data_IF_124462742815
#
_entry.id   IF_124462742815
#
_cell.length_a   1.000
_cell.length_b   1.000
_cell.length_c   1.000
_cell.angle_alpha   90.00
_cell.angle_beta   90.00
_cell.angle_gamma   90.00
#
_symmetry.space_group_name_H-M   'P 1'
#
loop_
_entity.id
_entity.type
_entity.pdbx_description
1 polymer ?
#
# COMPACT_ATOMS: atom_id res chain seq x y z
N UNK A 1 -19.00 -20.50 -30.68
CA UNK A 1 -19.31 -19.52 -29.26
C UNK A 1 -17.97 -18.88 -29.71
N UNK A 2 -17.80 -17.87 -30.11
CA UNK A 2 -16.70 -16.83 -29.51
C UNK A 2 -16.44 -16.45 -27.83
N UNK A 3 -15.88 -16.97 -27.65
CA UNK A 3 -15.21 -16.51 -26.20
C UNK A 3 -14.68 -15.32 -26.30
N UNK A 4 -15.11 -14.18 -25.36
CA UNK A 4 -14.74 -12.95 -25.33
C UNK A 4 -13.44 -13.43 -23.67
N UNK A 5 -12.42 -13.37 -24.59
CA UNK A 5 -11.59 -13.16 -23.79
C UNK A 5 -10.91 -12.11 -23.09
N UNK A 6 -11.68 -11.85 -21.94
CA UNK A 6 -11.52 -10.62 -20.83
C UNK A 6 -9.76 -10.79 -20.45
N UNK A 7 -9.12 -9.82 -21.28
CA UNK A 7 -7.86 -9.89 -20.88
C UNK A 7 -7.88 -8.84 -19.23
N UNK A 8 -8.27 -9.65 -18.38
CA UNK A 8 -8.51 -9.25 -16.83
C UNK A 8 -6.74 -8.92 -16.99
N UNK A 9 -5.93 -8.23 -15.94
CA UNK A 9 -4.37 -8.47 -15.52
C UNK A 9 -5.09 -9.50 -14.40
N UNK A 10 -4.19 -9.92 -13.96
CA UNK A 10 -3.68 -10.95 -12.80
C UNK A 10 -3.94 -9.80 -11.65
N UNK A 11 -5.05 -9.89 -10.48
CA UNK A 11 -4.36 -9.41 -9.33
C UNK A 11 -3.30 -10.09 -8.69
N UNK A 12 -2.53 -8.78 -7.79
CA UNK A 12 -1.59 -9.36 -7.38
C UNK A 12 -1.26 -8.95 -5.93
N UNK A 13 -2.48 -8.93 -5.37
CA UNK A 13 -2.64 -7.65 -4.07
C UNK A 13 -3.56 -6.79 -4.16
N UNK A 14 -3.73 -6.44 -2.83
CA UNK A 14 -4.47 -5.02 -2.43
C UNK A 14 -4.15 -4.02 -1.48
N UNK A 15 -4.34 -2.95 -1.66
CA UNK A 15 -3.73 -1.38 -0.88
C UNK A 15 -4.76 -1.22 -0.61
N UNK A 16 -4.51 -0.17 0.61
CA UNK A 16 -5.27 0.04 2.11
C UNK A 16 -5.30 1.71 1.87
N UNK A 17 -6.32 2.58 1.64
CA UNK A 17 -6.15 3.83 1.41
C UNK A 17 -6.42 4.02 2.73
N UNK A 18 -6.44 5.89 3.15
CA UNK A 18 -7.47 6.51 4.14
C UNK A 18 -7.19 5.80 5.69
N UNK A 19 -6.29 5.19 5.72
CA UNK A 19 -6.11 4.20 7.26
C UNK A 19 -5.32 5.65 8.23
N UNK A 20 -5.68 6.53 8.21
CA UNK A 20 -5.04 7.60 9.14
C UNK A 20 -6.18 7.96 9.45
N UNK A 21 -6.88 7.97 11.09
CA UNK A 21 -7.97 8.43 11.65
C UNK A 21 -8.38 10.38 11.38
N UNK A 22 -7.26 11.19 11.64
CA UNK A 22 -7.21 11.98 11.38
C UNK A 22 -7.24 12.69 9.70
N UNK A 23 -6.90 11.80 8.62
CA UNK A 23 -7.66 12.00 7.21
C UNK A 23 -8.90 11.92 7.39
N UNK A 24 -9.17 10.84 7.89
CA UNK A 24 -10.68 10.67 7.80
C UNK A 24 -11.49 11.31 8.51
N UNK A 25 -10.78 12.11 8.97
CA UNK A 25 -12.13 13.34 10.31
C UNK A 25 -11.35 14.28 9.34
N UNK A 26 -10.75 14.66 8.48
CA UNK A 26 -10.62 16.17 7.77
C UNK A 26 -11.60 16.06 6.55
N UNK A 27 -11.69 14.64 5.79
CA UNK A 27 -12.18 14.35 5.01
C UNK A 27 -13.70 13.83 4.73
N UNK A 28 -13.82 14.20 6.37
CA UNK A 28 -16.08 13.83 6.40
C UNK A 28 -16.32 12.18 6.32
N UNK A 29 -14.73 11.12 5.99
CA UNK A 29 -15.26 9.92 6.57
C UNK A 29 -15.05 8.79 7.46
N UNK A 30 -15.83 7.94 7.68
CA UNK A 30 -15.70 6.57 8.42
C UNK A 30 -14.87 5.85 8.38
N UNK A 31 -14.55 5.23 7.42
CA UNK A 31 -14.42 3.94 6.99
C UNK A 31 -12.65 4.51 5.97
N UNK A 32 -11.75 3.40 6.11
CA UNK A 32 -10.71 3.17 4.56
C UNK A 32 -11.40 2.69 3.48
N UNK A 33 -10.63 3.16 2.39
CA UNK A 33 -10.90 2.74 1.25
C UNK A 33 -10.01 1.36 0.58
N UNK A 34 -10.36 0.84 -0.30
CA UNK A 34 -9.70 -0.19 -1.12
C UNK A 34 -9.43 -0.44 -2.30
N UNK A 35 -8.45 -0.51 -2.77
CA UNK A 35 -7.89 -1.24 -4.81
C UNK A 35 -7.17 -2.57 -4.85
N UNK A 36 -7.14 -2.74 -5.68
CA UNK A 36 -6.52 -3.66 -6.73
C UNK A 36 -5.54 -3.32 -6.84
N UNK A 37 -4.14 -4.37 -6.90
CA UNK A 37 -2.72 -4.23 -7.11
C UNK A 37 -2.71 -5.27 -7.88
N UNK A 38 -2.74 -4.88 -9.51
CA UNK A 38 -2.38 -5.51 -10.42
C UNK A 38 -0.78 -5.74 -11.20
N UNK A 39 -0.46 -7.02 -11.73
CA UNK A 39 0.51 -7.39 -12.66
C UNK A 39 1.56 -6.48 -13.02
N UNK A 40 0.75 -5.07 -13.48
CA UNK A 40 1.40 -4.14 -14.10
C UNK A 40 2.15 -3.12 -13.38
N UNK A 41 1.56 -3.06 -12.07
CA UNK A 41 1.88 -1.96 -11.20
C UNK A 41 3.10 -2.14 -10.38
N UNK A 42 3.55 -3.34 -10.28
CA UNK A 42 4.81 -4.11 -9.40
C UNK A 42 5.92 -2.91 -10.60
N UNK A 43 6.95 -2.13 -9.87
CA UNK A 43 8.41 -1.78 -10.39
C UNK A 43 9.60 -2.28 -9.85
N UNK A 44 10.66 -2.78 -10.29
CA UNK A 44 11.50 -3.25 -9.14
C UNK A 44 12.56 -2.16 -9.31
N UNK A 45 12.72 -2.25 -7.64
CA UNK A 45 13.83 -0.81 -7.13
C UNK A 45 14.40 0.14 -7.75
N UNK A 46 15.63 -1.36 -8.84
CA UNK A 46 16.70 -0.36 -9.69
C UNK A 46 16.02 -0.09 -10.88
N UNK A 47 15.13 0.33 -10.87
CA UNK A 47 14.46 1.14 -12.43
C UNK A 47 13.72 2.26 -12.18
N UNK A 48 13.92 3.27 -13.00
CA UNK A 48 13.22 4.22 -12.60
C UNK A 48 11.92 4.16 -13.31
N UNK A 49 11.01 4.78 -12.25
CA UNK A 49 9.81 4.80 -12.73
C UNK A 49 9.69 6.11 -13.75
N UNK A 50 8.83 5.66 -15.09
CA UNK A 50 8.32 6.92 -15.58
C UNK A 50 7.13 7.32 -15.24
N UNK A 51 7.29 8.96 -14.94
CA UNK A 51 6.11 9.63 -14.73
C UNK A 51 5.02 9.48 -16.08
N UNK A 52 5.13 9.52 -17.21
CA UNK A 52 3.98 8.76 -18.00
C UNK A 52 3.41 7.35 -17.43
N UNK A 53 3.69 7.03 -16.48
CA UNK A 53 2.77 5.85 -16.38
C UNK A 53 1.77 6.29 -15.05
N UNK A 54 1.95 7.21 -14.49
CA UNK A 54 0.96 7.59 -13.15
C UNK A 54 1.03 8.95 -13.75
N UNK A 55 -0.76 9.37 -13.14
CA UNK A 55 -1.69 10.69 -12.96
C UNK A 55 -0.67 11.13 -11.62
N UNK A 56 -0.52 12.44 -12.08
CA UNK A 56 -0.62 13.74 -10.66
C UNK A 56 0.64 12.74 -9.48
N UNK A 57 1.02 12.35 -9.89
CA UNK A 57 1.77 10.78 -8.86
C UNK A 57 2.14 11.69 -7.45
N UNK A 58 2.15 11.01 -6.56
CA UNK A 58 2.43 10.87 -5.25
C UNK A 58 3.15 10.07 -4.65
N UNK A 59 4.22 10.34 -3.70
CA UNK A 59 4.69 8.72 -3.06
C UNK A 59 4.31 8.53 -1.50
N UNK A 60 4.05 7.52 -1.24
CA UNK A 60 3.75 6.62 0.28
C UNK A 60 4.51 5.89 0.76
N UNK A 61 5.04 6.18 1.88
CA UNK A 61 6.27 5.03 2.45
C UNK A 61 4.82 4.19 3.63
N UNK A 62 4.99 2.62 3.38
CA UNK A 62 4.22 1.78 3.84
C UNK A 62 4.87 0.56 4.49
N UNK A 63 4.47 -0.16 5.04
CA UNK A 63 4.59 -2.31 5.62
C UNK A 63 4.16 -2.90 4.37
N UNK A 64 4.57 -3.48 3.11
CA UNK A 64 4.12 -4.09 2.43
C UNK A 64 3.46 -5.44 3.09
N UNK A 65 2.60 -6.48 3.20
CA UNK A 65 2.73 -7.59 3.53
C UNK A 65 2.53 -9.00 2.22
N UNK A 66 3.31 -10.15 2.40
CA UNK A 66 3.14 -11.33 1.45
C UNK A 66 2.27 -12.69 2.14
N UNK A 67 1.36 -12.87 1.71
CA UNK A 67 0.33 -13.92 2.55
C UNK A 67 1.59 -15.48 1.83
N UNK A 68 1.84 -16.25 3.19
CA UNK A 68 1.72 -17.45 2.50
C UNK A 68 0.98 -17.95 2.59
N UNK A 69 -0.59 -18.14 2.92
CA UNK A 69 -1.71 -18.74 3.40
C UNK A 69 -3.06 -17.68 2.87
N UNK A 70 -3.87 -18.42 2.42
CA UNK A 70 -5.29 -18.19 2.18
C UNK A 70 -5.94 -17.27 3.59
N UNK A 71 -6.72 -16.67 3.30
CA UNK A 71 -7.59 -15.71 4.44
C UNK A 71 -8.73 -15.35 3.71
N UNK A 72 -9.30 -16.84 4.37
CA UNK A 72 -10.80 -17.28 3.70
C UNK A 72 -12.11 -17.34 5.09
N UNK A 73 -11.86 -16.77 5.99
CA UNK A 73 -12.67 -17.35 6.91
C UNK A 73 -13.80 -15.91 7.19
N UNK A 74 -14.52 -15.99 7.65
CA UNK A 74 -16.09 -15.03 8.13
C UNK A 74 -15.51 -14.38 8.81
N UNK A 75 -14.41 -15.11 10.38
CA UNK A 75 -14.10 -14.57 11.46
C UNK A 75 -12.80 -14.34 11.53
N UNK A 76 -11.97 -13.59 10.91
CA UNK A 76 -10.52 -13.35 10.59
C UNK A 76 -10.19 -12.40 12.16
N UNK A 77 -9.13 -13.11 12.79
CA UNK A 77 -8.68 -12.48 13.62
C UNK A 77 -7.11 -11.79 13.57
N UNK A 78 -6.53 -10.89 14.12
CA UNK A 78 -5.21 -10.87 14.21
C UNK A 78 -4.33 -12.28 13.95
N UNK A 79 -5.02 -13.28 14.95
CA UNK A 79 -4.13 -14.60 15.13
C UNK A 79 -3.99 -15.20 13.98
N UNK A 80 -5.02 -15.09 12.89
CA UNK A 80 -4.92 -15.50 11.51
C UNK A 80 -4.14 -15.20 10.63
N UNK A 81 -4.12 -13.45 11.13
CA UNK A 81 -2.70 -12.94 9.92
C UNK A 81 -1.53 -13.34 10.54
N UNK A 82 -1.31 -13.16 11.89
CA UNK A 82 0.09 -14.20 12.32
C UNK A 82 0.44 -15.50 11.28
N UNK A 83 -0.47 -16.25 11.72
CA UNK A 83 -0.33 -17.40 10.50
C UNK A 83 -0.49 -17.57 9.06
N UNK A 84 -0.99 -16.61 8.49
CA UNK A 84 -1.03 -16.11 7.19
C UNK A 84 0.44 -15.30 6.49
N UNK A 85 0.26 -14.65 7.09
CA UNK A 85 1.52 -13.62 6.58
C UNK A 85 2.33 -14.50 6.72
N UNK A 86 3.63 -14.49 5.70
CA UNK A 86 4.92 -15.16 5.26
C UNK A 86 5.69 -13.93 5.57
N UNK A 87 6.13 -13.11 4.98
CA UNK A 87 6.63 -12.15 5.72
C UNK A 87 6.11 -10.21 5.64
N UNK A 88 7.25 -9.09 5.61
CA UNK A 88 6.64 -8.28 5.70
C UNK A 88 8.37 -7.46 4.65
N UNK A 89 7.74 -6.35 4.12
CA UNK A 89 9.12 -5.72 3.24
C UNK A 89 8.73 -4.24 3.56
N UNK A 90 9.67 -2.98 3.63
CA UNK A 90 9.30 -2.14 3.53
C UNK A 90 8.79 -1.49 2.10
N UNK A 91 7.97 -0.84 1.68
CA UNK A 91 7.22 0.17 0.19
C UNK A 91 7.08 0.97 -0.37
N UNK A 92 6.88 1.43 -1.28
CA UNK A 92 7.02 2.92 -1.67
C UNK A 92 5.51 2.80 -2.33
N UNK A 93 4.42 3.08 -2.39
CA UNK A 93 3.16 3.38 -2.49
C UNK A 93 3.41 4.30 -3.49
N UNK A 94 2.77 4.52 -5.29
CA UNK A 94 3.24 5.38 -6.12
C UNK A 94 1.64 5.72 -6.44
N UNK A 95 0.92 6.55 -5.92
CA UNK A 95 -0.49 7.22 -6.09
C UNK A 95 -0.72 7.92 -7.16
N UNK A 96 -2.05 7.73 -7.84
CA UNK A 96 -2.03 8.72 -8.51
C UNK A 96 -3.49 8.89 -8.80
N UNK A 97 -4.17 10.45 -8.97
CA UNK A 97 -5.65 10.70 -9.46
C UNK A 97 -5.88 10.90 -11.19
N UNK A 98 -6.85 10.44 -11.55
CA UNK A 98 -7.51 10.32 -12.85
C UNK A 98 -8.59 11.86 -12.91
N UNK A 99 -8.50 12.41 -11.10
CA UNK A 99 -9.57 13.31 -11.38
C UNK A 99 -8.16 14.82 -11.24
N UNK A 100 -8.62 15.91 -11.74
CA UNK A 100 -7.70 17.11 -12.22
C UNK A 100 -7.53 17.62 -10.72
N UNK A 101 -6.14 18.04 -10.48
CA UNK A 101 -5.66 18.88 -9.17
C UNK A 101 -6.00 17.90 -7.67
N UNK A 102 -6.03 16.25 -7.62
CA UNK A 102 -6.75 15.49 -6.66
C UNK A 102 -8.18 16.47 -5.67
N UNK A 103 -9.02 16.94 -6.45
CA UNK A 103 -10.16 17.24 -6.35
C UNK A 103 -11.15 16.49 -5.99
N UNK A 104 -10.67 14.99 -5.06
CA UNK A 104 -11.58 13.76 -5.31
C UNK A 104 -12.62 14.03 -3.63
N UNK A 105 -13.42 13.36 -4.02
CA UNK A 105 -14.17 12.68 -2.83
C UNK A 105 -14.48 11.25 -2.87
N UNK A 106 -14.33 10.78 -1.61
CA UNK A 106 -14.85 9.36 -1.34
C UNK A 106 -15.10 8.70 -2.99
N UNK A 107 -16.73 9.03 -3.18
CA UNK A 107 -16.93 8.15 -4.53
C UNK A 107 -15.81 8.43 -5.48
N UNK A 108 -14.92 9.09 -5.52
CA UNK A 108 -14.27 9.14 -6.77
C UNK A 108 -12.84 8.80 -6.67
N UNK A 109 -12.35 8.46 -5.60
CA UNK A 109 -10.58 7.56 -5.20
C UNK A 109 -11.76 5.93 -5.53
N UNK A 110 -12.80 5.60 -4.97
CA UNK A 110 -13.14 4.67 -4.80
C UNK A 110 -13.61 3.82 -6.65
N UNK A 111 -13.86 5.01 -7.15
CA UNK A 111 -14.01 4.42 -8.30
C UNK A 111 -12.77 4.22 -9.40
N UNK A 112 -11.75 5.13 -9.35
CA UNK A 112 -10.45 5.64 -9.58
C UNK A 112 -9.26 4.47 -8.77
N UNK A 113 -10.07 3.28 -8.36
CA UNK A 113 -9.20 1.93 -8.05
C UNK A 113 -8.39 2.51 -6.37
N UNK A 114 -9.17 3.37 -5.74
CA UNK A 114 -8.71 3.81 -4.46
C UNK A 114 -7.17 4.57 -4.90
N UNK A 115 -6.95 5.52 -6.07
CA UNK A 115 -6.12 6.37 -6.44
C UNK A 115 -4.97 5.16 -6.21
N UNK A 116 -4.64 4.04 -6.82
CA UNK A 116 -3.64 3.18 -7.02
C UNK A 116 -3.23 3.11 -8.18
N UNK A 117 -1.78 3.36 -8.11
CA UNK A 117 -0.92 3.92 -9.27
C UNK A 117 0.31 1.92 -9.64
N UNK A 118 1.16 2.96 -9.14
CA UNK A 118 2.17 2.20 -9.13
C UNK A 118 2.68 1.07 -8.02
N UNK A 119 3.61 0.63 -7.18
CA UNK A 119 4.68 0.04 -5.73
C UNK A 119 6.16 -0.41 -6.08
N UNK A 120 6.69 -0.21 -5.36
CA UNK A 120 8.13 -0.71 -5.12
C UNK A 120 8.42 -1.28 -4.01
N UNK A 121 8.58 -2.61 -3.95
CA UNK A 121 9.17 -3.21 -2.85
C UNK A 121 10.57 -3.31 -2.20
N UNK A 122 10.85 -3.50 -1.20
CA UNK A 122 12.33 -3.61 -0.75
C UNK A 122 12.47 -5.21 -0.95
N UNK A 123 13.91 -5.41 -1.23
CA UNK A 123 14.33 -6.49 -1.55
C UNK A 123 14.44 -7.43 -0.46
N UNK A 124 14.09 -7.11 1.06
CA UNK A 124 15.04 -7.64 2.22
C UNK A 124 13.40 -8.47 2.91
N UNK A 125 13.26 -9.48 3.02
CA UNK A 125 11.89 -9.51 3.80
C UNK A 125 12.16 -9.96 5.36
N UNK A 126 11.32 -9.48 6.10
CA UNK A 126 11.53 -9.69 7.43
C UNK A 126 10.38 -10.47 8.56
N UNK A 127 10.06 -11.41 9.01
CA UNK A 127 8.93 -11.45 9.81
C UNK A 127 8.73 -10.87 10.53
N UNK A 128 7.08 -11.04 10.31
CA UNK A 128 6.26 -9.96 11.12
C UNK A 128 6.43 -10.02 13.09
N UNK A 129 7.18 -11.15 13.24
CA UNK A 129 7.76 -11.35 14.60
C UNK A 129 9.18 -10.65 15.28
N UNK A 130 9.50 -10.14 14.08
CA UNK A 130 10.96 -9.75 14.47
C UNK A 130 10.95 -8.22 14.44
N UNK A 131 10.14 -7.41 14.80
CA UNK A 131 10.50 -6.11 14.71
C UNK A 131 9.02 -5.70 14.93
N UNK A 132 8.87 -4.66 15.66
CA UNK A 132 7.39 -3.73 16.16
C UNK A 132 6.90 -2.74 15.25
N UNK A 133 5.85 -3.56 13.92
CA UNK A 133 5.58 -2.88 13.03
C UNK A 133 4.45 -1.90 14.19
N UNK A 134 4.21 -1.81 14.97
CA UNK A 134 3.43 -0.33 15.47
C UNK A 134 4.17 0.56 15.87
N UNK A 135 5.04 0.45 16.64
CA UNK A 135 6.05 1.56 17.19
C UNK A 135 6.88 1.75 16.06
N UNK A 136 7.51 0.81 15.53
CA UNK A 136 8.57 1.32 14.29
C UNK A 136 8.74 2.94 13.41
N UNK A 137 9.53 3.51 13.69
CA UNK A 137 9.69 4.79 12.97
C UNK A 137 9.63 4.54 11.81
N UNK A 138 9.23 5.61 10.95
CA UNK A 138 9.53 6.01 9.23
C UNK A 138 10.39 6.92 9.16
N UNK A 139 10.98 6.96 8.05
CA UNK A 139 11.75 8.61 7.14
C UNK A 139 11.62 8.09 5.94
N UNK A 140 11.12 9.24 5.19
CA UNK A 140 11.17 9.15 3.61
C UNK A 140 12.04 10.58 3.44
N UNK A 141 13.15 10.53 2.79
CA UNK A 141 14.33 11.11 2.22
C UNK A 141 14.38 11.77 1.18
N UNK A 142 14.19 12.83 0.29
CA UNK A 142 14.71 13.25 -1.25
C UNK A 142 16.12 13.86 -0.88
N UNK A 143 16.61 13.53 -1.97
CA UNK A 143 17.63 14.47 -1.53
C UNK A 143 18.86 14.49 -0.64
N UNK A 144 18.87 13.48 0.65
CA UNK A 144 19.33 13.32 1.61
C UNK A 144 18.45 14.41 2.87
N UNK A 145 17.02 15.06 2.45
CA UNK A 145 16.69 15.80 3.55
C UNK A 145 15.14 14.98 3.79
N UNK A 146 15.21 14.85 5.32
CA UNK A 146 13.68 14.39 5.36
C UNK A 146 12.67 14.74 4.72
N UNK A 147 11.45 14.58 4.13
CA UNK A 147 10.35 14.74 3.28
C UNK A 147 9.14 14.50 4.03
N UNK A 148 9.08 13.20 4.51
CA UNK A 148 7.57 12.66 5.43
C UNK A 148 8.79 11.63 6.47
N UNK A 149 7.86 11.89 7.98
CA UNK A 149 8.03 11.53 8.80
C UNK A 149 7.06 10.51 9.62
N UNK A 150 7.01 9.60 10.02
CA UNK A 150 6.01 8.39 10.46
C UNK A 150 6.30 7.34 11.14
N UNK A 151 4.98 6.50 11.57
CA UNK A 151 5.33 5.38 12.42
C UNK A 151 3.76 4.36 12.02
N UNK A 152 4.45 2.95 12.50
CA UNK A 152 3.16 1.91 12.42
C UNK A 152 2.35 2.12 12.64
N UNK A 153 1.81 2.99 13.79
CA UNK A 153 0.51 3.56 14.75
C UNK A 153 -0.24 4.36 14.10
N UNK A 154 0.44 5.02 13.21
CA UNK A 154 -0.21 6.06 11.86
C UNK A 154 -1.22 5.00 10.92
N UNK A 155 -1.27 4.04 11.27
CA UNK A 155 -1.72 3.34 10.08
C UNK A 155 -2.72 2.80 11.02
N UNK A 156 -4.26 3.29 11.51
CA UNK A 156 -5.13 2.36 12.30
C UNK A 156 -4.54 2.37 13.47
N UNK A 157 -3.56 2.65 13.99
CA UNK A 157 -3.13 1.95 15.27
C UNK A 157 -2.51 0.70 14.88
N UNK A 158 -2.26 0.11 14.40
CA UNK A 158 -0.90 -1.01 13.54
C UNK A 158 -1.40 -1.08 12.36
N UNK A 159 -0.52 -1.20 11.21
CA UNK A 159 -0.57 -2.00 9.63
C UNK A 159 -1.35 -3.46 10.02
N UNK A 160 -1.85 -3.81 11.27
CA UNK A 160 -2.23 -5.14 11.11
C UNK A 160 -3.53 -5.14 11.52
N UNK A 161 -4.26 -3.67 11.67
CA UNK A 161 -5.73 -3.34 11.87
C UNK A 161 -6.22 -3.39 10.76
N UNK A 162 -5.20 -2.62 10.03
CA UNK A 162 -5.97 -2.15 8.58
C UNK A 162 -6.03 -3.61 7.31
N UNK A 163 -5.05 -4.13 7.49
CA UNK A 163 -4.81 -5.72 6.72
C UNK A 163 -5.79 -6.69 7.28
N UNK A 164 -6.29 -6.30 8.77
CA UNK A 164 -7.55 -7.43 9.23
C UNK A 164 -8.51 -6.52 8.61
N UNK A 165 -9.05 -5.27 8.92
CA UNK A 165 -10.20 -4.57 8.30
C UNK A 165 -10.26 -5.18 6.81
N UNK A 166 -9.31 -5.23 5.70
CA UNK A 166 -9.23 -4.87 4.44
C UNK A 166 -9.62 -6.64 4.54
N UNK A 167 -8.99 -7.83 4.95
CA UNK A 167 -8.98 -9.58 4.74
C UNK A 167 -10.66 -9.27 5.50
N UNK A 168 -11.39 -8.68 6.18
CA UNK A 168 -12.54 -9.46 6.74
C UNK A 168 -13.99 -8.61 5.41
N UNK A 169 -13.38 -7.11 4.96
CA UNK A 169 -14.24 -6.61 4.08
C UNK A 169 -14.26 -7.51 3.13
N UNK A 170 -12.48 -8.24 2.07
CA UNK A 170 -12.65 -8.81 0.96
C UNK A 170 -13.55 -10.24 1.17
N UNK A 171 -13.25 -10.98 2.57
CA UNK A 171 -14.29 -12.20 3.17
C UNK A 171 -15.36 -12.73 2.64
N UNK A 172 -16.09 -11.16 3.13
CA UNK A 172 -17.10 -10.81 3.08
C UNK A 172 -17.95 -10.40 1.83
N UNK A 173 -17.16 -9.57 0.79
CA UNK A 173 -17.44 -9.78 -0.70
C UNK A 173 -17.28 -11.13 -1.11
N UNK A 174 -16.70 -12.14 -0.67
CA UNK A 174 -16.55 -13.34 -1.38
C UNK A 174 -15.45 -13.46 -2.07
N UNK A 175 -14.07 -12.69 -2.58
CA UNK A 175 -13.10 -12.59 -2.71
C UNK A 175 -12.10 -12.16 -2.02
N UNK A 176 -11.80 -13.52 -0.95
CA UNK A 176 -10.65 -13.45 -0.28
C UNK A 176 -9.35 -13.70 -0.53
N UNK A 177 -8.12 -13.07 0.10
CA UNK A 177 -7.24 -13.00 -0.14
C UNK A 177 -6.41 -14.05 0.00
N UNK A 178 -5.76 -14.44 -0.87
CA UNK A 178 -4.76 -15.61 -1.38
C UNK A 178 -3.48 -15.44 -1.36
N UNK A 179 -2.82 -16.90 -0.57
CA UNK A 179 -1.11 -17.30 -0.46
C UNK A 179 -0.92 -16.49 -1.35
N UNK A 180 0.47 -15.57 -1.88
CA UNK A 180 1.25 -15.26 -2.62
C UNK A 180 0.49 -13.77 -2.94
N UNK A 181 -0.73 -13.07 -2.50
CA UNK A 181 -0.84 -11.61 -2.21
C UNK A 181 0.04 -11.01 -1.62
N UNK A 182 -0.08 -9.81 -2.24
CA UNK A 182 0.73 -8.48 -1.36
C UNK A 182 -0.48 -7.77 -0.95
N UNK A 183 -0.06 -6.99 0.17
CA UNK A 183 -1.22 -6.08 0.23
C UNK A 183 -0.54 -4.55 1.07
N UNK A 184 -0.54 -3.71 0.73
CA UNK A 184 -0.02 -2.35 1.31
C UNK A 184 -1.07 -2.52 2.15
N UNK A 185 -0.25 -1.70 3.28
CA UNK A 185 -1.30 -1.77 4.78
C UNK A 185 -1.59 -0.39 4.94
N UNK A 186 -1.19 1.00 4.50
CA UNK A 186 -1.31 1.93 4.15
C UNK A 186 -0.76 2.97 4.67
N UNK A 187 -0.33 4.34 4.37
CA UNK A 187 0.89 5.22 4.68
C UNK A 187 1.10 5.24 6.28
N UNK A 188 2.21 5.15 6.62
CA UNK A 188 2.66 5.39 7.81
C UNK A 188 3.50 7.05 8.23
N UNK A 189 2.81 7.91 7.33
CA UNK A 189 3.25 9.08 7.09
C UNK A 189 3.06 9.90 6.13
N UNK A 190 2.64 11.45 5.93
CA UNK A 190 2.38 12.23 4.88
C UNK A 190 2.53 11.82 3.73
N UNK A 191 1.87 11.84 2.74
CA UNK A 191 2.55 11.51 0.79
C UNK A 191 2.81 12.46 0.42
N UNK A 192 4.00 12.34 -0.38
CA UNK A 192 5.07 13.38 -0.83
C UNK A 192 4.57 13.86 -2.67
N UNK A 193 4.46 14.54 -3.18
CA UNK A 193 4.15 15.00 -4.58
C UNK A 193 5.94 14.64 -5.51
N UNK A 194 5.42 14.22 -6.33
CA UNK A 194 7.00 13.60 -7.13
C UNK A 194 6.81 14.38 -9.02
N UNK A 195 8.08 14.65 -8.83
CA UNK A 195 8.30 15.59 -10.19
C UNK A 195 9.55 14.36 -11.10
N UNK A 196 9.81 14.75 -12.04
CA UNK A 196 10.97 14.70 -12.89
C UNK A 196 12.36 14.53 -11.99
N UNK A 197 13.29 13.36 -11.75
CA UNK A 197 14.29 13.75 -11.83
C UNK A 197 14.55 13.31 -10.06
N UNK A 198 13.40 13.45 -8.94
CA UNK A 198 13.06 13.09 -8.09
C UNK A 198 13.23 11.22 -7.48
N UNK A 199 14.29 11.33 -6.28
CA UNK A 199 14.72 10.27 -5.69
C UNK A 199 14.12 10.03 -4.31
N UNK A 200 13.31 9.08 -3.76
CA UNK A 200 13.10 8.75 -2.60
C UNK A 200 13.73 7.77 -1.74
N UNK A 201 13.98 8.06 -0.80
CA UNK A 201 14.40 6.56 0.05
C UNK A 201 13.69 6.23 1.30
N UNK A 202 13.25 5.52 1.54
CA UNK A 202 12.71 5.21 2.70
C UNK A 202 12.76 4.12 3.43
N UNK A 203 12.84 4.30 5.02
CA UNK A 203 13.69 3.39 5.88
C UNK A 203 12.25 3.31 7.19
N UNK A 204 12.59 1.93 7.48
CA UNK A 204 11.42 1.83 8.57
C UNK A 204 12.12 0.80 9.37
N UNK A 205 12.52 1.44 10.95
CA UNK A 205 13.07 0.59 12.02
C UNK A 205 12.45 -0.63 12.19
N UNK A 206 13.43 -1.54 11.90
CA UNK A 206 13.49 -2.96 11.80
C UNK A 206 13.00 -3.77 10.92
N UNK A 207 12.50 -2.86 9.78
CA UNK A 207 12.15 -3.72 8.77
C UNK A 207 13.19 -3.22 7.62
N UNK A 208 13.82 -2.39 7.75
CA UNK A 208 14.41 -2.26 6.04
C UNK A 208 13.93 -0.69 5.49
N UNK A 209 15.12 -0.95 3.99
CA UNK A 209 14.72 0.18 3.17
C UNK A 209 14.18 -0.19 1.93
N UNK A 210 13.87 0.83 1.56
CA UNK A 210 13.39 0.83 -0.11
C UNK A 210 13.68 2.15 -0.81
N UNK A 211 13.84 2.05 -2.11
CA UNK A 211 14.12 3.34 -2.83
C UNK A 211 13.05 3.50 -4.39
N UNK A 212 12.72 4.38 -4.59
CA UNK A 212 12.43 4.64 -5.84
C UNK A 212 13.16 5.99 -6.33
N UNK A 213 13.05 6.00 -8.01
CA UNK A 213 13.19 7.05 -8.46
C UNK A 213 13.02 7.60 -9.96
N UNK A 214 12.69 8.93 -10.24
CA UNK A 214 11.73 8.80 -11.00
C UNK A 214 12.00 9.45 -12.57
N UNK A 215 12.30 9.25 -13.37
CA UNK A 215 12.33 9.98 -15.01
C UNK A 215 11.06 10.31 -15.58
#
# INVERSE_FOLDING_TARGET
MTGVQTCALPIFGRKIGLTSLAVQKQLGVDQPDYGMLFADMARPEAIDVSLADVMQPKVEAEIAFVLGRDLDGDQLTVADLFRAIDYAVPAIEIVGSRVANWDIRITDTIADNASSGLYVLGSRPVRIGDFDMRMCGMVMEKAGEPVSVGAGAACMGSPLNATLWLAQVMARAGYPMRAGDTILSGALGPMVPVTAGDVFDVRIEGLGAVRAAFA
#
